data_IF_349272821013
#
_entry.id   IF_349272821013
#
_cell.length_a   1.000
_cell.length_b   1.000
_cell.length_c   1.000
_cell.angle_alpha   90.00
_cell.angle_beta   90.00
_cell.angle_gamma   90.00
#
_symmetry.space_group_name_H-M   'P 1'
#
loop_
_entity.id
_entity.type
_entity.pdbx_description
1 polymer ?
#
# COMPACT_ATOMS: atom_id res chain seq x y z
N UNK A 1 -2.71 -2.94 78.11
CA UNK A 1 -3.50 -2.29 77.49
C UNK A 1 -3.50 -1.44 76.41
N UNK A 2 -2.50 -1.16 75.98
CA UNK A 2 -2.33 0.14 74.91
C UNK A 2 -1.64 -0.32 73.51
N UNK A 3 -1.09 -2.06 74.11
CA UNK A 3 -0.72 -2.82 72.75
C UNK A 3 -1.47 -3.06 72.11
N UNK A 4 -2.75 -3.91 72.50
CA UNK A 4 -3.85 -4.58 72.14
C UNK A 4 -4.60 -3.87 71.09
N UNK A 5 -4.99 -2.50 71.44
CA UNK A 5 -5.91 -1.63 70.44
C UNK A 5 -5.36 -1.00 69.24
N UNK A 6 -3.95 -1.11 69.64
CA UNK A 6 -2.90 -0.43 67.95
C UNK A 6 -3.03 -1.85 67.13
N UNK A 7 -3.20 -3.08 67.89
CA UNK A 7 -3.13 -4.06 67.14
C UNK A 7 -4.28 -4.35 66.26
N UNK A 8 -5.84 -4.45 67.05
CA UNK A 8 -7.14 -4.10 66.67
C UNK A 8 -7.35 -2.88 66.03
N UNK A 9 -6.77 -1.93 66.05
CA UNK A 9 -7.17 -0.88 64.84
C UNK A 9 -6.06 -0.66 63.48
N UNK A 10 -5.13 -1.67 63.73
CA UNK A 10 -3.82 -1.83 62.34
C UNK A 10 -5.05 -2.82 61.48
N UNK A 11 -5.58 -3.93 62.03
CA UNK A 11 -6.84 -4.86 61.70
C UNK A 11 -7.56 -4.70 60.40
N UNK A 12 -7.94 -3.46 61.12
CA UNK A 12 -9.08 -3.27 60.79
C UNK A 12 -8.61 -2.07 59.68
N UNK A 13 -7.88 -0.90 59.94
CA UNK A 13 -7.44 -0.06 59.22
C UNK A 13 -6.58 -0.57 57.89
N UNK A 14 -6.29 -1.28 57.91
CA UNK A 14 -5.59 -1.90 56.64
C UNK A 14 -6.08 -2.05 55.11
N UNK A 15 -7.21 -3.24 55.69
CA UNK A 15 -7.48 -3.44 54.68
C UNK A 15 -8.75 -2.43 53.96
N UNK A 16 -9.26 -1.96 54.61
CA UNK A 16 -9.96 -0.71 54.57
C UNK A 16 -9.35 0.22 53.87
N UNK A 17 -7.83 0.40 54.23
CA UNK A 17 -7.11 1.29 53.73
C UNK A 17 -6.29 0.89 52.21
N UNK A 18 -6.52 -0.32 51.96
CA UNK A 18 -6.39 -1.35 50.44
C UNK A 18 -7.58 -1.41 49.66
N UNK A 19 -8.65 -1.58 50.34
CA UNK A 19 -9.89 -1.28 49.46
C UNK A 19 -9.91 -0.10 48.87
N UNK A 20 -9.74 1.00 49.51
CA UNK A 20 -10.14 2.68 49.14
C UNK A 20 -8.98 3.08 48.25
N UNK A 21 -7.48 2.36 48.48
CA UNK A 21 -6.94 2.59 47.21
C UNK A 21 -6.67 1.41 46.14
N UNK A 22 -7.08 0.45 45.89
CA UNK A 22 -8.10 -0.57 45.42
C UNK A 22 -9.06 0.39 44.32
N UNK A 23 -10.01 0.86 45.01
CA UNK A 23 -10.77 1.59 44.58
C UNK A 23 -10.30 2.58 43.48
N UNK A 24 -9.54 3.28 44.31
CA UNK A 24 -9.01 4.49 43.31
C UNK A 24 -8.18 4.71 42.17
N UNK A 25 -7.28 2.87 42.51
CA UNK A 25 -6.61 2.63 41.56
C UNK A 25 -7.97 2.28 40.47
N UNK A 26 -8.61 1.17 40.38
CA UNK A 26 -9.79 0.77 39.76
C UNK A 26 -10.20 2.27 38.81
N UNK A 27 -10.81 3.34 39.87
CA UNK A 27 -11.77 4.75 39.38
C UNK A 27 -10.18 5.30 38.38
N UNK A 28 -8.94 5.19 38.71
CA UNK A 28 -8.10 5.60 37.59
C UNK A 28 -7.96 5.10 36.28
N UNK A 29 -7.93 3.50 36.44
CA UNK A 29 -8.07 2.46 35.17
C UNK A 29 -9.12 3.09 34.30
N UNK A 30 -10.05 2.93 35.23
CA UNK A 30 -11.94 3.22 33.71
C UNK A 30 -12.28 4.51 34.29
N UNK A 31 -11.66 5.86 34.65
CA UNK A 31 -12.10 7.11 34.64
C UNK A 31 -10.83 7.94 34.15
N UNK A 32 -9.57 7.65 34.04
CA UNK A 32 -8.56 8.17 33.65
C UNK A 32 -8.77 8.89 32.40
N UNK A 33 -8.17 10.08 31.86
CA UNK A 33 -8.38 11.14 30.68
C UNK A 33 -7.25 10.43 29.76
N UNK A 34 -6.89 9.00 29.90
CA UNK A 34 -6.14 8.45 28.75
C UNK A 34 -7.21 7.74 28.11
N UNK A 35 -8.67 7.93 28.80
CA UNK A 35 -9.51 7.22 27.70
C UNK A 35 -10.21 8.62 26.82
N UNK A 36 -9.74 10.14 26.87
CA UNK A 36 -10.10 11.07 26.13
C UNK A 36 -9.07 11.34 25.41
N UNK A 37 -7.43 10.62 25.54
CA UNK A 37 -6.62 10.93 24.27
C UNK A 37 -7.04 9.73 23.07
N UNK A 38 -7.74 8.96 23.18
CA UNK A 38 -8.16 8.16 22.19
C UNK A 38 -9.40 8.82 21.48
N UNK A 39 -9.78 9.77 22.22
CA UNK A 39 -10.90 10.81 21.08
C UNK A 39 -10.01 11.91 20.40
N UNK A 40 -9.25 12.18 21.09
CA UNK A 40 -7.93 13.05 20.55
C UNK A 40 -7.50 12.86 19.36
N UNK A 41 -7.06 11.26 19.35
CA UNK A 41 -6.44 11.00 18.25
C UNK A 41 -7.49 10.72 16.99
N UNK A 42 -8.62 10.28 17.49
CA UNK A 42 -9.69 10.57 15.93
C UNK A 42 -9.83 11.66 15.21
N UNK A 43 -9.89 13.21 16.52
CA UNK A 43 -9.69 14.59 15.57
C UNK A 43 -8.30 14.66 14.75
N UNK A 44 -6.72 13.88 15.28
CA UNK A 44 -5.75 13.93 14.03
C UNK A 44 -6.48 13.37 13.05
N UNK A 45 -6.82 12.38 12.96
CA UNK A 45 -7.16 11.44 11.87
C UNK A 45 -8.17 12.28 10.78
N UNK A 46 -9.12 13.24 10.79
CA UNK A 46 -9.26 14.04 10.04
C UNK A 46 -8.76 15.18 9.18
N UNK A 47 -7.22 15.28 9.48
CA UNK A 47 -6.37 16.42 8.63
C UNK A 47 -5.62 15.33 7.44
N UNK A 48 -5.63 15.86 6.54
CA UNK A 48 -5.24 14.55 5.31
C UNK A 48 -2.87 15.23 6.19
N UNK A 49 -2.89 13.57 6.52
CA UNK A 49 -1.67 13.30 7.17
C UNK A 49 -0.21 13.85 6.62
N UNK A 50 0.77 14.56 6.57
CA UNK A 50 1.59 14.57 6.20
C UNK A 50 2.30 13.52 5.82
N UNK A 51 3.04 13.20 5.12
CA UNK A 51 3.34 12.11 4.86
C UNK A 51 4.82 12.49 4.41
N UNK A 52 6.13 11.37 5.06
CA UNK A 52 7.76 11.97 5.32
C UNK A 52 7.78 10.72 4.60
N UNK A 53 9.54 10.89 4.47
CA UNK A 53 10.15 10.17 3.85
C UNK A 53 10.75 8.79 5.40
N UNK A 54 10.39 9.39 6.31
CA UNK A 54 11.01 8.40 7.46
C UNK A 54 9.67 7.40 7.62
N UNK A 55 8.56 7.77 7.05
CA UNK A 55 7.12 6.88 6.91
C UNK A 55 7.21 5.89 6.02
N UNK A 56 7.66 6.14 4.98
CA UNK A 56 8.19 5.47 3.66
C UNK A 56 9.33 4.70 3.92
N UNK A 57 10.40 5.04 4.35
CA UNK A 57 11.58 4.05 4.97
C UNK A 57 11.31 3.06 6.04
N UNK A 58 10.26 3.74 6.67
CA UNK A 58 9.40 2.14 7.94
C UNK A 58 9.16 1.35 7.31
N UNK A 59 8.23 1.38 6.60
CA UNK A 59 7.58 0.19 5.63
C UNK A 59 8.26 -0.15 5.00
N UNK A 60 9.75 0.44 4.00
CA UNK A 60 10.34 -0.38 3.35
C UNK A 60 11.06 -1.84 4.08
N UNK A 61 11.49 -0.81 4.92
CA UNK A 61 12.34 -1.60 5.93
C UNK A 61 11.57 -2.49 6.73
N UNK A 62 10.58 -2.28 6.96
CA UNK A 62 9.71 -3.30 7.80
C UNK A 62 9.36 -4.73 6.88
N UNK A 63 8.81 -4.20 5.22
CA UNK A 63 8.84 -5.78 4.41
C UNK A 63 10.07 -6.21 4.12
N UNK A 64 11.24 -5.54 3.41
CA UNK A 64 12.56 -5.94 3.25
C UNK A 64 13.98 -6.68 4.10
N UNK A 65 13.51 -5.93 5.28
CA UNK A 65 14.52 -6.41 6.44
C UNK A 65 14.02 -7.67 7.46
N UNK A 66 13.10 -7.03 7.99
CA UNK A 66 12.50 -7.64 9.00
C UNK A 66 11.22 -8.92 8.26
N UNK A 67 10.81 -8.48 7.63
CA UNK A 67 10.12 -10.22 6.83
C UNK A 67 11.01 -10.81 5.99
N UNK A 68 11.68 -9.95 5.22
CA UNK A 68 12.49 -10.24 3.71
C UNK A 68 12.18 -10.39 3.09
N UNK A 69 12.98 -12.12 2.13
CA UNK A 69 12.18 -12.36 0.44
C UNK A 69 11.15 -13.26 1.20
N UNK A 70 9.87 -12.45 0.38
CA UNK A 70 8.99 -12.80 0.78
C UNK A 70 8.13 -13.97 -0.84
N UNK A 71 8.39 -14.27 -1.46
CA UNK A 71 7.77 -15.24 -2.29
C UNK A 71 6.48 -16.16 -2.21
N UNK A 72 5.75 -16.30 -2.82
CA UNK A 72 4.50 -16.88 -2.83
C UNK A 72 4.52 -18.65 -2.51
N UNK A 73 5.90 -19.01 -3.30
CA UNK A 73 6.14 -20.40 -2.66
C UNK A 73 6.55 -20.33 -1.30
N UNK A 74 7.37 -19.37 -0.40
CA UNK A 74 7.06 -19.45 0.85
C UNK A 74 5.63 -18.72 1.59
N UNK A 75 4.80 -20.10 1.83
CA UNK A 75 3.21 -19.15 2.41
C UNK A 75 3.41 -18.60 3.84
N UNK A 76 4.46 -19.29 4.78
CA UNK A 76 4.44 -18.53 5.77
C UNK A 76 4.83 -16.98 5.77
N UNK A 77 6.00 -16.65 5.08
CA UNK A 77 6.22 -14.95 4.63
C UNK A 77 5.36 -14.63 4.40
N UNK A 78 4.21 -15.14 3.07
CA UNK A 78 3.06 -14.36 2.51
C UNK A 78 2.38 -13.82 3.15
N UNK A 79 1.96 -14.77 4.30
CA UNK A 79 0.67 -14.84 5.02
C UNK A 79 1.29 -13.98 6.44
N UNK A 80 2.49 -13.49 6.48
CA UNK A 80 3.10 -12.64 7.60
C UNK A 80 2.97 -11.33 7.06
N UNK A 81 3.08 -11.14 5.66
CA UNK A 81 3.40 -9.64 4.66
C UNK A 81 2.11 -9.77 4.98
N UNK A 82 0.87 -10.20 4.54
CA UNK A 82 -0.36 -10.07 4.19
C UNK A 82 -1.03 -9.32 5.57
N UNK A 83 -0.57 -10.26 6.74
CA UNK A 83 -1.28 -9.63 7.92
C UNK A 83 -0.50 -8.85 8.43
N UNK A 84 0.59 -8.43 8.28
CA UNK A 84 0.94 -7.05 8.61
C UNK A 84 0.36 -5.83 7.81
N UNK A 85 0.05 -6.14 6.29
CA UNK A 85 -0.44 -5.12 5.70
C UNK A 85 -1.97 -4.90 6.21
N UNK A 86 -2.51 -5.60 6.75
CA UNK A 86 -4.08 -6.08 7.23
C UNK A 86 -3.86 -4.95 8.27
N UNK A 87 -2.79 -5.22 9.23
CA UNK A 87 -2.50 -4.62 10.34
C UNK A 87 -2.17 -3.06 10.17
N UNK A 88 -1.88 -2.80 9.59
CA UNK A 88 -1.18 -1.37 8.82
C UNK A 88 -2.49 -0.63 8.95
N UNK A 89 -3.04 -1.50 8.11
CA UNK A 89 -4.08 -0.48 7.11
C UNK A 89 -5.95 -0.59 8.30
N UNK A 90 -5.71 -1.08 9.59
CA UNK A 90 -6.43 -1.29 10.31
C UNK A 90 -7.31 -0.20 11.14
N UNK A 91 -8.22 -0.24 11.97
CA UNK A 91 -8.80 0.76 12.67
C UNK A 91 -7.53 1.67 13.90
N UNK A 92 -7.12 0.44 14.09
CA UNK A 92 -5.68 0.86 15.57
C UNK A 92 -4.70 1.64 14.75
N UNK A 93 -4.52 1.29 13.51
CA UNK A 93 -2.99 1.92 13.17
C UNK A 93 -3.43 3.23 12.28
N UNK A 94 -4.19 2.79 11.09
CA UNK A 94 -4.04 4.17 9.55
C UNK A 94 -5.52 4.33 10.00
N UNK A 95 -7.23 3.67 10.44
CA UNK A 95 -7.82 3.87 10.91
C UNK A 95 -9.12 3.65 9.53
N UNK A 96 -8.65 2.31 9.04
CA UNK A 96 -9.60 1.39 7.75
C UNK A 96 -10.24 0.04 8.64
N UNK A 97 -11.43 -0.62 8.34
CA UNK A 97 -11.58 -2.03 8.24
C UNK A 97 -11.22 -2.49 6.99
N UNK A 98 -10.00 -3.46 6.79
CA UNK A 98 -9.89 -3.86 5.70
C UNK A 98 -11.04 -5.15 5.41
N UNK A 99 -10.82 -5.45 4.39
CA UNK A 99 -12.10 -6.79 3.76
C UNK A 99 -10.95 -7.59 2.85
N UNK A 100 -10.67 -8.66 4.02
CA UNK A 100 -9.82 -9.52 3.45
C UNK A 100 -10.18 -10.62 2.13
N UNK A 101 -9.71 -10.88 1.49
CA UNK A 101 -10.47 -12.17 0.30
C UNK A 101 -9.65 -12.92 -0.04
N UNK A 102 -9.76 -14.42 0.63
CA UNK A 102 -9.09 -15.91 0.47
C UNK A 102 -9.00 -16.22 -0.73
N UNK A 103 -7.76 -16.40 -1.21
CA UNK A 103 -7.75 -17.18 -2.55
C UNK A 103 -7.22 -18.59 -2.96
N UNK A 104 -6.80 -18.99 -1.62
CA UNK A 104 -6.54 -20.54 -1.18
C UNK A 104 -7.29 -21.24 -0.58
N UNK A 105 -8.73 -21.61 -1.13
CA UNK A 105 -9.82 -22.08 0.43
C UNK A 105 -9.61 -22.67 1.34
N UNK A 106 -8.70 -24.03 1.78
CA UNK A 106 -8.22 -24.41 3.01
C UNK A 106 -7.30 -23.82 3.67
N UNK A 107 -6.22 -23.24 3.41
CA UNK A 107 -4.69 -22.62 3.95
C UNK A 107 -5.21 -21.42 4.47
N UNK A 108 -5.45 -20.25 3.54
CA UNK A 108 -5.96 -19.00 3.97
C UNK A 108 -4.64 -18.18 3.76
N UNK A 109 -3.63 -18.52 2.98
CA UNK A 109 -2.21 -17.79 3.29
C UNK A 109 -2.13 -16.87 2.43
N UNK A 110 -3.01 -16.90 0.88
CA UNK A 110 -3.19 -16.29 0.01
C UNK A 110 -4.56 -15.62 -0.04
N UNK A 111 -4.52 -14.13 0.26
CA UNK A 111 -5.05 -13.32 0.15
C UNK A 111 -4.94 -11.94 -0.42
N UNK A 112 -6.05 -11.04 -1.04
CA UNK A 112 -6.11 -9.45 -1.41
C UNK A 112 -6.58 -8.74 0.28
N UNK A 113 -5.91 -7.89 0.43
CA UNK A 113 -6.30 -7.11 1.47
C UNK A 113 -7.05 -5.44 0.52
N UNK A 114 -7.81 -5.18 0.97
CA UNK A 114 -8.33 -4.30 0.59
C UNK A 114 -9.18 -2.97 1.81
N UNK A 115 -9.11 -1.46 1.05
CA UNK A 115 -9.26 -0.64 2.07
C UNK A 115 -10.50 0.29 0.93
N UNK A 116 -11.76 0.82 1.93
CA UNK A 116 -12.21 2.07 1.09
C UNK A 116 -12.81 3.10 1.86
N UNK A 117 -12.49 4.14 1.14
CA UNK A 117 -13.28 5.40 1.74
C UNK A 117 -14.37 5.70 0.99
N UNK A 118 -15.47 5.49 1.24
CA UNK A 118 -16.41 6.05 0.13
C UNK A 118 -16.28 7.60 0.21
N UNK A 119 -17.21 7.40 -0.98
CA UNK A 119 -17.47 8.69 -2.01
C UNK A 119 -19.01 9.52 -1.13
N UNK A 120 -18.82 11.10 -1.16
CA UNK A 120 -20.49 11.19 -1.26
C UNK A 120 -21.39 11.68 -2.11
N UNK A 121 -21.03 12.54 -3.11
CA UNK A 121 -22.08 12.55 -4.16
C UNK A 121 -21.98 11.85 -5.16
N UNK A 122 -20.60 11.09 -5.72
CA UNK A 122 -20.46 9.81 -6.78
C UNK A 122 -19.64 8.78 -5.99
N UNK A 123 -20.38 8.44 -5.06
CA UNK A 123 -19.88 7.00 -4.49
C UNK A 123 -19.95 5.87 -5.06
N UNK A 124 -20.42 5.73 -6.35
CA UNK A 124 -20.54 5.14 -7.39
C UNK A 124 -19.39 5.13 -8.10
N UNK A 125 -18.46 6.14 -8.55
CA UNK A 125 -17.56 6.56 -9.09
C UNK A 125 -16.79 6.03 -8.22
N UNK A 126 -15.39 5.09 -8.74
CA UNK A 126 -13.91 4.25 -8.04
C UNK A 126 -13.07 4.99 -8.50
N UNK A 127 -12.17 5.05 -7.38
CA UNK A 127 -10.62 5.31 -8.18
C UNK A 127 -9.80 4.25 -7.40
N UNK A 128 -9.15 3.26 -7.93
CA UNK A 128 -8.52 2.39 -7.28
C UNK A 128 -7.20 2.70 -7.80
N UNK A 129 -6.30 2.36 -6.16
CA UNK A 129 -5.25 2.21 -6.56
C UNK A 129 -4.70 0.45 -6.12
N UNK A 130 -3.78 -0.40 -6.58
CA UNK A 130 -3.42 -1.68 -6.06
C UNK A 130 -2.24 -2.18 -6.49
N UNK A 131 -1.17 -2.57 -5.29
CA UNK A 131 -0.28 -3.41 -5.37
C UNK A 131 0.31 -4.25 -5.29
N UNK A 132 1.28 -5.29 -5.83
CA UNK A 132 1.28 -6.31 -5.23
C UNK A 132 2.53 -6.43 -4.42
N UNK A 133 2.23 -7.25 -2.94
CA UNK A 133 3.22 -7.37 -2.24
C UNK A 133 4.29 -8.57 -1.97
N UNK A 134 4.33 -9.01 -2.80
CA UNK A 134 5.16 -10.29 -2.93
C UNK A 134 6.74 -9.75 -2.86
N UNK A 135 7.36 -10.58 -3.03
CA UNK A 135 9.00 -10.47 -3.95
C UNK A 135 9.26 -11.53 -4.45
N UNK A 136 10.62 -11.24 -5.41
CA UNK A 136 10.99 -12.78 -6.36
C UNK A 136 11.30 -13.67 -5.20
N UNK A 137 12.23 -14.87 -5.35
CA UNK A 137 12.68 -15.92 -4.16
C UNK A 137 14.12 -15.17 -4.18
N UNK A 138 14.82 -15.19 -2.57
CA UNK A 138 15.88 -14.80 -2.02
C UNK A 138 15.83 -13.38 -2.43
N UNK A 139 14.71 -12.28 -2.73
CA UNK A 139 14.98 -10.98 -2.74
C UNK A 139 14.18 -10.66 -1.85
N UNK A 140 14.76 -9.78 -0.96
CA UNK A 140 14.43 -8.77 0.12
C UNK A 140 13.03 -7.74 -0.57
N UNK A 141 13.24 -7.18 -2.00
CA UNK A 141 12.46 -6.56 -2.28
C UNK A 141 11.88 -5.45 -2.34
N UNK A 142 12.62 -5.14 -1.67
CA UNK A 142 12.95 -3.42 -0.86
C UNK A 142 12.19 -2.29 -2.36
N UNK A 143 13.04 -2.64 -3.38
CA UNK A 143 12.37 -1.51 -4.56
C UNK A 143 10.71 -2.28 -4.92
N UNK A 144 11.29 -4.28 -5.40
CA UNK A 144 10.18 -4.57 -6.23
C UNK A 144 9.40 -5.53 -5.17
N UNK A 145 8.20 -5.13 -4.59
CA UNK A 145 7.71 -4.58 -4.88
C UNK A 145 7.48 -3.59 -3.24
N UNK A 146 8.26 -3.61 -2.42
CA UNK A 146 8.13 -2.89 -1.35
C UNK A 146 7.95 -1.32 -1.41
N UNK A 147 8.27 -0.87 -2.29
CA UNK A 147 8.26 0.94 -2.73
C UNK A 147 7.01 0.93 -3.18
N UNK A 148 6.48 0.09 -3.48
CA UNK A 148 4.92 0.23 -4.12
C UNK A 148 3.76 -0.40 -3.32
N UNK A 149 4.21 -0.79 -2.28
CA UNK A 149 3.37 -1.11 -0.76
C UNK A 149 3.78 -0.03 -0.01
N UNK A 150 4.57 0.47 0.24
CA UNK A 150 4.96 1.87 0.93
C UNK A 150 3.70 3.26 0.20
N UNK A 151 3.73 3.17 -1.23
CA UNK A 151 3.56 4.21 -1.13
C UNK A 151 1.50 3.92 -1.32
N UNK A 152 1.02 2.85 -1.45
CA UNK A 152 -0.38 2.17 -1.27
C UNK A 152 -0.46 2.76 0.15
N UNK A 153 0.71 2.39 1.18
CA UNK A 153 -0.10 2.94 2.81
C UNK A 153 0.20 4.12 3.22
N UNK A 154 1.09 4.95 2.25
CA UNK A 154 1.27 6.41 2.31
C UNK A 154 0.12 6.98 1.93
N UNK A 155 -0.90 6.45 0.83
CA UNK A 155 -2.24 7.21 0.22
C UNK A 155 -3.07 7.09 1.08
N UNK A 156 -3.38 5.24 1.14
CA UNK A 156 -4.33 5.22 2.76
C UNK A 156 -4.02 5.85 3.54
N UNK A 157 -3.16 6.18 4.52
CA UNK A 157 -2.98 6.76 5.18
C UNK A 157 -3.38 8.94 5.29
N UNK A 158 -3.34 8.97 4.42
CA UNK A 158 -3.00 10.39 3.60
C UNK A 158 -4.51 10.79 3.48
N UNK A 159 -5.83 10.05 2.89
CA UNK A 159 -6.99 9.66 2.72
C UNK A 159 -8.06 10.08 3.25
N UNK A 160 -7.39 9.48 4.49
CA UNK A 160 -8.24 8.86 6.00
C UNK A 160 -8.95 9.53 6.73
N UNK A 161 -10.43 9.30 6.48
CA UNK A 161 -10.63 10.81 7.27
C UNK A 161 -11.09 11.71 6.56
N UNK A 162 -10.82 11.33 5.07
CA UNK A 162 -11.27 12.92 4.22
C UNK A 162 -12.44 12.62 3.85
N UNK A 163 -12.99 13.49 3.54
CA UNK A 163 -14.20 13.64 2.59
C UNK A 163 -14.20 14.14 1.50
N UNK A 164 -14.47 13.05 0.29
CA UNK A 164 -14.53 13.06 -0.72
C UNK A 164 -15.83 12.55 -1.82
N UNK A 165 -16.06 13.45 -2.72
CA UNK A 165 -17.14 13.30 -4.01
C UNK A 165 -17.03 12.07 -4.43
N UNK A 166 -15.63 11.30 -4.70
CA UNK A 166 -15.93 9.66 -5.09
C UNK A 166 -15.64 8.84 -4.13
N UNK A 167 -15.57 7.47 -4.45
CA UNK A 167 -14.93 6.56 -3.82
C UNK A 167 -13.63 6.36 -4.02
N UNK A 168 -12.55 6.38 -2.97
CA UNK A 168 -11.12 5.70 -2.88
C UNK A 168 -10.79 4.30 -2.41
N UNK A 169 -10.14 3.38 -3.64
CA UNK A 169 -10.55 2.09 -2.78
C UNK A 169 -8.73 1.80 -3.10
N UNK A 170 -7.91 1.26 -1.86
CA UNK A 170 -6.45 1.01 -1.65
C UNK A 170 -6.40 -0.77 -1.75
N UNK A 171 -5.77 -1.31 -2.85
CA UNK A 171 -5.49 -2.98 -2.38
C UNK A 171 -4.52 -3.19 -2.52
N UNK A 172 -3.82 -4.60 -1.81
CA UNK A 172 -2.74 -5.23 -1.82
C UNK A 172 -2.80 -6.71 -2.15
N UNK A 173 -2.27 -6.81 -3.41
CA UNK A 173 -2.72 -8.02 -3.86
C UNK A 173 -1.39 -9.10 -3.54
N UNK A 174 -1.99 -10.36 -3.52
CA UNK A 174 -0.94 -11.24 -4.05
C UNK A 174 -0.84 -11.68 -4.99
N UNK A 175 0.71 -11.83 -5.21
CA UNK A 175 1.40 -11.98 -6.70
C UNK A 175 0.46 -13.32 -7.26
N UNK A 176 1.40 -14.37 -8.24
CA UNK A 176 1.21 -15.71 -8.45
C UNK A 176 1.54 -16.49 -7.56
N UNK A 177 0.59 -17.85 -7.47
CA UNK A 177 0.63 -18.65 -6.65
C UNK A 177 0.32 -19.79 -6.98
N UNK A 178 0.86 -21.24 -6.19
CA UNK A 178 0.02 -22.38 -6.80
C UNK A 178 -0.89 -22.60 -5.20
N UNK A 179 -1.92 -23.18 -5.83
CA UNK A 179 -2.70 -23.39 -4.97
C UNK A 179 -2.57 -25.15 -4.36
N UNK A 180 -2.93 -25.41 -2.76
CA UNK A 180 -3.09 -26.35 -2.77
C UNK A 180 -3.31 -27.86 -3.63
N UNK A 181 -4.40 -27.52 -4.47
CA UNK A 181 -4.40 -28.11 -5.70
C UNK A 181 -3.42 -28.60 -6.91
N UNK A 182 -2.36 -27.56 -6.70
CA UNK A 182 -1.94 -27.11 -7.62
C UNK A 182 -2.29 -26.47 -9.20
N UNK A 183 -2.91 -25.58 -9.27
CA UNK A 183 -3.73 -24.90 -9.80
C UNK A 183 -3.04 -24.01 -9.63
N UNK A 184 -2.47 -22.64 -11.30
CA UNK A 184 -1.87 -21.51 -10.79
C UNK A 184 -3.39 -20.45 -10.48
N UNK A 185 -2.94 -19.49 -9.77
CA UNK A 185 -3.64 -18.60 -9.43
C UNK A 185 -2.87 -17.36 -9.30
N UNK A 186 -3.68 -16.22 -9.19
CA UNK A 186 -3.10 -14.61 -8.91
C UNK A 186 -4.00 -14.02 -8.29
N UNK A 187 -3.85 -13.39 -7.42
CA UNK A 187 -4.46 -12.56 -6.58
C UNK A 187 -4.87 -11.10 -7.73
N UNK A 188 -3.90 -10.74 -8.26
CA UNK A 188 -4.69 -9.92 -9.13
C UNK A 188 -5.44 -10.21 -10.32
N UNK A 189 -4.94 -11.10 -11.03
CA UNK A 189 -5.95 -11.76 -12.24
C UNK A 189 -6.96 -12.28 -11.33
N UNK A 190 -7.83 -12.63 -9.90
CA UNK A 190 -8.73 -12.56 -9.09
C UNK A 190 -9.65 -11.23 -9.11
N UNK A 191 -8.88 -10.14 -8.56
CA UNK A 191 -8.87 -9.12 -8.67
C UNK A 191 -9.73 -8.03 -9.92
N UNK A 192 -8.94 -8.63 -10.92
CA UNK A 192 -9.46 -8.30 -12.21
C UNK A 192 -10.60 -8.76 -12.82
N UNK A 193 -11.14 -10.25 -12.35
CA UNK A 193 -11.88 -11.16 -12.86
C UNK A 193 -13.55 -10.23 -11.65
N UNK A 194 -13.07 -10.20 -10.63
CA UNK A 194 -14.13 -9.53 -9.87
C UNK A 194 -14.61 -7.66 -10.14
N UNK A 195 -13.83 -7.52 -10.81
CA UNK A 195 -14.14 -5.88 -11.00
C UNK A 195 -15.22 -6.31 -12.80
N UNK A 196 -14.96 -7.17 -13.14
CA UNK A 196 -15.65 -7.36 -14.80
C UNK A 196 -16.89 -8.00 -14.30
N UNK A 197 -17.44 -8.50 -12.98
CA UNK A 197 -18.74 -8.31 -12.81
C UNK A 197 -19.26 -7.89 -11.81
N UNK A 198 -19.20 -6.85 -11.69
CA UNK A 198 -19.99 -5.83 -11.02
C UNK A 198 -20.51 -4.82 -11.82
N UNK A 199 -21.06 -4.04 -11.41
CA UNK A 199 -22.01 -2.50 -12.11
C UNK A 199 -21.07 -1.64 -11.55
N UNK A 200 -19.78 -1.82 -10.59
CA UNK A 200 -19.15 -0.13 -9.73
C UNK A 200 -18.47 0.28 -11.21
N UNK A 201 -18.45 1.39 -11.44
CA UNK A 201 -18.19 2.37 -12.00
C UNK A 201 -16.76 2.78 -12.04
N UNK A 202 -15.49 2.30 -12.29
CA UNK A 202 -14.84 2.17 -12.49
C UNK A 202 -14.10 3.10 -12.72
N UNK A 203 -13.55 4.71 -12.42
CA UNK A 203 -13.05 6.18 -13.41
C UNK A 203 -11.66 6.16 -13.69
N UNK A 204 -11.10 5.17 -12.91
CA UNK A 204 -9.48 5.20 -13.26
C UNK A 204 -8.88 3.75 -12.28
N UNK A 205 -7.81 3.38 -12.56
CA UNK A 205 -7.11 2.01 -11.90
C UNK A 205 -5.65 2.84 -11.51
N UNK A 206 -4.93 2.77 -11.10
CA UNK A 206 -3.25 3.06 -10.86
C UNK A 206 -2.74 1.60 -10.34
N UNK A 207 -2.10 1.16 -11.02
CA UNK A 207 -1.04 0.07 -10.73
C UNK A 207 0.19 0.80 -10.01
N UNK A 208 0.61 0.37 -9.04
CA UNK A 208 1.61 0.97 -8.06
C UNK A 208 3.03 -0.04 -8.42
N UNK A 209 3.99 0.15 -9.19
CA UNK A 209 5.09 -0.99 -8.95
C UNK A 209 6.85 -0.61 -9.70
N UNK A 210 7.40 -0.45 -8.27
CA UNK A 210 8.86 -0.07 -8.03
C UNK A 210 8.63 1.29 -8.43
N UNK A 211 9.18 2.23 -7.24
CA UNK A 211 8.97 3.78 -7.07
C UNK A 211 10.29 4.14 -6.59
N UNK A 212 11.02 3.75 -6.62
CA UNK A 212 12.23 4.05 -5.49
C UNK A 212 13.56 4.20 -6.36
N UNK A 213 13.56 3.74 -7.54
CA UNK A 213 15.14 3.48 -8.38
C UNK A 213 15.18 4.58 -9.39
N UNK A 214 16.37 5.41 -9.24
CA UNK A 214 16.11 6.60 -10.53
C UNK A 214 17.59 6.74 -10.66
N UNK A 215 18.08 7.32 -12.15
CA UNK A 215 19.75 6.90 -12.28
C UNK A 215 19.72 8.04 -13.46
N UNK A 216 21.07 8.64 -14.09
CA UNK A 216 21.37 9.31 -14.94
C UNK A 216 21.95 8.41 -15.53
N UNK A 217 22.53 7.08 -15.36
CA UNK A 217 22.89 6.55 -16.34
C UNK A 217 22.09 5.79 -17.45
N UNK A 218 22.84 5.18 -18.72
CA UNK A 218 21.90 4.69 -19.80
C UNK A 218 22.05 3.29 -19.39
N UNK A 219 21.19 2.73 -18.91
CA UNK A 219 21.07 0.84 -18.57
C UNK A 219 19.99 0.43 -19.51
N UNK A 220 20.46 0.12 -19.75
CA UNK A 220 20.01 -1.03 -20.70
C UNK A 220 20.18 -2.59 -20.71
N UNK A 221 19.16 -2.84 -19.91
CA UNK A 221 19.16 -4.37 -20.03
C UNK A 221 18.31 -4.89 -21.10
N UNK A 222 18.50 -5.59 -21.56
CA UNK A 222 18.19 -6.17 -22.01
C UNK A 222 16.54 -5.93 -23.09
N UNK A 223 16.69 -4.74 -23.05
CA UNK A 223 15.10 -4.44 -23.36
C UNK A 223 14.42 -5.05 -24.78
N UNK A 224 14.14 -5.95 -24.94
CA UNK A 224 12.84 -6.32 -26.14
C UNK A 224 13.39 -5.01 -27.46
N UNK A 225 13.49 -6.02 -28.59
CA UNK A 225 14.01 -4.93 -30.04
C UNK A 225 12.85 -3.55 -30.14
N UNK A 226 11.11 -4.53 -29.95
CA UNK A 226 9.71 -3.49 -29.88
C UNK A 226 9.67 -2.78 -28.98
N UNK A 227 10.49 -2.78 -27.76
CA UNK A 227 10.43 -1.86 -26.39
C UNK A 227 11.51 -0.72 -26.38
N UNK A 228 12.61 -0.88 -27.38
CA UNK A 228 13.67 -0.48 -27.44
C UNK A 228 13.57 1.20 -27.20
N UNK A 229 12.57 1.49 -27.97
CA UNK A 229 12.32 2.86 -27.88
C UNK A 229 11.32 3.80 -26.85
N UNK A 230 10.87 2.81 -26.10
CA UNK A 230 10.46 3.16 -24.76
C UNK A 230 10.95 2.97 -23.78
N UNK A 231 12.34 2.63 -24.12
CA UNK A 231 12.93 2.16 -22.47
C UNK A 231 14.54 2.65 -22.73
N UNK A 232 15.03 2.69 -23.88
CA UNK A 232 16.41 2.44 -23.42
C UNK A 232 17.04 4.32 -23.74
N UNK A 233 16.71 4.64 -22.32
CA UNK A 233 16.59 6.17 -21.86
C UNK A 233 16.95 6.35 -20.78
N UNK A 234 18.12 7.32 -20.35
CA UNK A 234 18.13 8.17 -19.35
C UNK A 234 17.41 8.04 -18.40
N UNK A 235 17.70 7.46 -16.97
CA UNK A 235 16.07 6.81 -16.04
C UNK A 235 16.24 7.87 -14.89
N UNK A 236 16.04 8.81 -15.23
CA UNK A 236 15.43 9.55 -14.38
C UNK A 236 14.57 10.00 -14.71
N UNK A 237 12.95 9.49 -15.10
CA UNK A 237 11.73 9.80 -15.38
C UNK A 237 11.08 8.91 -14.47
N UNK A 238 9.71 9.00 -14.33
CA UNK A 238 8.75 7.88 -13.66
C UNK A 238 8.25 7.60 -14.89
N UNK A 239 7.82 6.59 -15.34
CA UNK A 239 7.20 6.06 -16.38
C UNK A 239 5.38 6.01 -15.60
N UNK A 240 4.88 6.50 -16.52
CA UNK A 240 3.38 6.40 -16.70
C UNK A 240 3.02 5.09 -17.96
N UNK A 241 2.87 4.02 -17.72
CA UNK A 241 2.62 2.92 -18.35
C UNK A 241 1.40 2.73 -18.47
N UNK A 242 0.68 2.60 -19.69
CA UNK A 242 -0.76 2.03 -20.05
C UNK A 242 -1.10 1.51 -21.43
N UNK A 243 -2.02 0.79 -21.99
CA UNK A 243 -2.79 0.98 -22.87
C UNK A 243 -3.56 1.76 -24.05
N UNK A 244 -3.05 1.71 -25.05
CA UNK A 244 -3.97 2.54 -25.92
C UNK A 244 -5.37 2.83 -25.33
N UNK A 245 -6.03 2.12 -25.01
CA UNK A 245 -7.76 2.29 -24.43
C UNK A 245 -7.67 3.08 -23.53
N UNK A 246 -6.89 3.46 -22.90
CA UNK A 246 -6.62 4.45 -21.30
C UNK A 246 -6.33 5.74 -21.63
N UNK A 247 -5.63 5.71 -23.02
CA UNK A 247 -4.98 7.30 -23.49
C UNK A 247 -5.48 8.59 -22.50
N UNK A 248 -6.66 8.75 -23.06
CA UNK A 248 -7.57 10.18 -22.12
C UNK A 248 -6.89 10.06 -20.86
N UNK A 249 -7.08 9.17 -20.30
CA UNK A 249 -6.83 9.03 -18.35
C UNK A 249 -5.71 9.16 -17.89
N UNK A 250 -4.21 8.43 -19.14
CA UNK A 250 -2.85 9.02 -18.59
C UNK A 250 -2.92 10.16 -18.95
N UNK A 251 -3.40 10.72 -20.11
CA UNK A 251 -3.22 12.22 -20.38
C UNK A 251 -3.31 12.84 -19.36
N UNK A 252 -4.84 12.65 -18.56
CA UNK A 252 -4.68 13.57 -17.70
C UNK A 252 -4.40 13.30 -16.42
N UNK A 253 -3.95 12.19 -16.28
CA UNK A 253 -3.36 11.58 -14.88
C UNK A 253 -1.92 12.87 -14.85
N UNK A 254 -0.64 12.54 -16.38
CA UNK A 254 0.20 12.80 -16.72
C UNK A 254 0.04 14.63 -16.67
N UNK A 255 -1.05 15.23 -16.98
CA UNK A 255 -0.79 16.93 -16.75
C UNK A 255 -1.63 17.33 -15.12
N UNK A 256 -2.26 16.67 -14.59
CA UNK A 256 -2.14 16.86 -12.67
C UNK A 256 -1.16 16.13 -12.18
N UNK A 257 -0.41 15.34 -12.13
CA UNK A 257 0.83 14.85 -11.58
C UNK A 257 1.92 15.83 -11.93
N UNK A 258 2.32 15.69 -13.24
CA UNK A 258 3.40 16.35 -13.56
C UNK A 258 3.54 18.55 -13.20
N UNK A 259 2.07 18.75 -12.70
CA UNK A 259 2.07 20.38 -11.93
C UNK A 259 3.16 19.89 -10.35
N UNK A 260 2.84 19.22 -10.00
CA UNK A 260 3.33 18.76 -8.79
C UNK A 260 4.90 18.10 -7.79
N UNK A 261 5.14 17.33 -9.17
CA UNK A 261 6.40 16.37 -9.69
C UNK A 261 7.29 17.41 -10.51
N UNK A 262 8.67 17.42 -9.46
CA UNK A 262 9.88 18.29 -10.08
C UNK A 262 10.71 17.17 -11.45
N UNK A 263 10.49 15.93 -11.27
CA UNK A 263 11.24 15.07 -12.13
C UNK A 263 10.51 14.71 -13.32
N UNK A 264 11.13 14.56 -14.62
CA UNK A 264 10.32 14.06 -16.45
C UNK A 264 9.40 13.05 -15.65
N UNK A 265 8.17 12.84 -16.45
CA UNK A 265 7.40 11.75 -16.52
C UNK A 265 7.44 11.71 -17.83
N UNK A 266 6.91 9.99 -18.36
CA UNK A 266 7.07 9.45 -19.39
C UNK A 266 5.80 9.12 -19.75
N UNK A 267 5.15 9.26 -20.66
CA UNK A 267 3.75 8.37 -21.00
C UNK A 267 4.16 7.22 -21.57
N UNK A 268 4.12 5.77 -21.58
CA UNK A 268 4.58 5.01 -22.49
C UNK A 268 3.20 4.12 -22.76
N UNK A 269 2.84 4.14 -23.93
CA UNK A 269 1.51 3.65 -24.15
C UNK A 269 1.97 2.44 -25.14
N UNK A 270 1.24 1.52 -24.78
CA UNK A 270 1.96 0.04 -25.13
C UNK A 270 0.70 -1.26 -25.93
N UNK A 271 1.19 -1.94 -26.78
CA UNK A 271 0.29 -2.90 -27.24
C UNK A 271 0.28 -4.32 -26.31
N UNK A 272 -1.15 -4.26 -25.86
CA UNK A 272 -1.64 -5.95 -25.03
C UNK A 272 -0.43 -6.84 -24.75
N UNK A 273 0.33 -7.10 -25.98
CA UNK A 273 1.43 -8.11 -26.32
C UNK A 273 2.59 -7.67 -25.14
N UNK A 274 2.94 -6.47 -25.78
CA UNK A 274 4.20 -5.67 -24.91
C UNK A 274 3.93 -5.15 -23.84
N UNK A 275 2.69 -5.16 -23.81
CA UNK A 275 2.82 -4.88 -22.34
C UNK A 275 2.49 -6.26 -21.06
N UNK A 276 2.09 -7.23 -21.68
CA UNK A 276 2.48 -8.70 -21.38
C UNK A 276 3.89 -9.47 -21.06
N UNK A 277 4.63 -8.41 -21.72
CA UNK A 277 6.28 -8.57 -21.61
C UNK A 277 6.94 -7.88 -20.43
N UNK A 278 6.26 -6.85 -20.58
CA UNK A 278 7.10 -5.77 -19.57
C UNK A 278 6.19 -6.12 -18.30
N UNK A 279 4.95 -6.00 -18.07
CA UNK A 279 4.50 -6.20 -16.86
C UNK A 279 3.12 -7.24 -16.76
N UNK A 280 3.65 -8.14 -16.46
CA UNK A 280 2.44 -9.37 -16.40
C UNK A 280 1.58 -8.78 -15.09
N UNK A 281 1.88 -8.33 -14.12
CA UNK A 281 0.58 -8.18 -13.16
C UNK A 281 -0.23 -6.94 -13.67
N UNK A 282 0.41 -5.59 -14.56
CA UNK A 282 -0.49 -4.71 -14.74
C UNK A 282 -1.52 -5.10 -16.41
N UNK A 283 -0.70 -5.95 -16.93
CA UNK A 283 -1.85 -6.79 -18.05
C UNK A 283 -2.31 -7.78 -17.59
N UNK A 284 -3.13 -8.00 -16.10
CA UNK A 284 -4.12 -8.71 -16.01
C UNK A 284 -4.96 -7.35 -15.66
N UNK A 285 -4.72 -6.36 -15.05
CA UNK A 285 -5.40 -5.17 -15.07
C UNK A 285 -5.81 -4.18 -16.19
N UNK A 286 -5.24 -4.24 -16.67
CA UNK A 286 -5.71 -3.18 -17.97
C UNK A 286 -6.62 -3.85 -19.25
N UNK A 287 -7.11 -3.31 -19.88
CA UNK A 287 -7.79 -3.94 -20.91
C UNK A 287 -8.95 -4.46 -21.07
N UNK A 288 -9.37 -3.49 -19.57
CA UNK A 288 -10.74 -4.31 -19.06
C UNK A 288 -11.75 -3.27 -19.49
N UNK A 289 -13.25 -3.13 -19.17
CA UNK A 289 -14.16 -2.02 -19.25
C UNK A 289 -13.49 -0.42 -18.77
N UNK A 290 -12.44 -0.05 -18.19
CA UNK A 290 -12.23 0.62 -17.25
C UNK A 290 -11.03 1.18 -17.75
N UNK A 291 -10.58 2.24 -17.45
CA UNK A 291 -9.19 3.04 -17.80
C UNK A 291 -8.16 2.44 -16.65
N UNK A 292 -6.89 2.11 -17.07
CA UNK A 292 -5.48 1.90 -16.22
C UNK A 292 -4.23 2.49 -16.50
N UNK A 293 -3.59 3.13 -15.32
CA UNK A 293 -1.74 2.71 -15.63
C UNK A 293 -1.39 2.33 -14.69
N UNK A 294 -0.13 2.10 -14.75
CA UNK A 294 1.19 1.52 -14.10
C UNK A 294 2.06 3.16 -14.29
N UNK A 295 1.99 3.42 -12.35
CA UNK A 295 3.25 4.10 -12.23
C UNK A 295 4.29 2.98 -11.99
N UNK A 296 5.69 3.70 -12.56
CA UNK A 296 7.31 2.98 -12.36
C UNK A 296 7.98 3.62 -12.57
N UNK A 297 9.13 3.29 -11.72
CA UNK A 297 10.46 3.87 -12.10
C UNK A 297 11.40 2.93 -13.28
N UNK A 298 10.25 1.69 -13.63
CA UNK A 298 10.80 1.04 -14.99
C UNK A 298 12.09 0.18 -14.22
N UNK A 299 12.17 -0.63 -13.20
CA UNK A 299 12.97 -1.44 -12.90
C UNK A 299 13.06 -2.75 -13.37
N UNK A 300 12.31 -3.12 -14.23
CA UNK A 300 12.23 -4.29 -14.99
C UNK A 300 13.38 -4.30 -15.87
N UNK A 301 13.79 -2.73 -16.45
CA UNK A 301 14.49 -2.32 -17.50
C UNK A 301 16.13 -1.52 -17.52
N UNK A 302 15.51 -1.29 -15.91
CA UNK A 302 16.88 -0.20 -15.43
C UNK A 302 17.83 -0.63 -14.09
N UNK A 303 16.66 -0.67 -12.88
CA UNK A 303 17.40 -1.37 -11.70
C UNK A 303 18.37 -2.86 -11.65
N UNK A 304 19.27 -3.04 -11.59
CA UNK A 304 20.59 -3.32 -11.54
C UNK A 304 20.17 -4.63 -10.84
N UNK A 305 19.48 -4.67 -9.55
CA UNK A 305 18.72 -4.97 -8.36
C UNK A 305 17.82 -5.45 -8.71
N UNK A 306 17.39 -5.56 -9.56
CA UNK A 306 15.84 -5.76 -9.85
C UNK A 306 15.67 -7.61 -10.16
N UNK A 307 15.18 -7.68 -8.84
CA UNK A 307 15.06 -9.39 -8.17
C UNK A 307 16.08 -10.03 -8.04
N UNK A 308 17.07 -9.11 -7.44
CA UNK A 308 17.96 -9.68 -6.56
C UNK A 308 18.44 -9.65 -5.40
N UNK A 309 18.63 -10.69 -4.97
CA UNK A 309 19.31 -10.93 -3.04
C UNK A 309 19.80 -9.11 -2.95
N UNK A 310 20.39 -8.47 -3.80
CA UNK A 310 20.67 -7.07 -3.33
C UNK A 310 19.56 -5.97 -3.27
N UNK A 311 18.20 -6.53 -3.46
CA UNK A 311 17.48 -5.36 -3.59
C UNK A 311 16.83 -5.55 -2.32
N UNK A 312 17.42 -4.21 -1.69
CA UNK A 312 17.96 -3.93 -0.26
C UNK A 312 17.89 -1.91 0.08
N UNK A 313 16.87 -1.82 1.75
CA UNK A 313 16.61 -0.56 1.91
C UNK A 313 17.54 0.74 1.13
N UNK A 314 19.08 0.63 1.40
CA UNK A 314 20.05 1.11 0.95
C UNK A 314 19.87 1.89 -0.27
N UNK A 315 19.61 0.85 -1.36
CA UNK A 315 19.15 1.46 -2.39
C UNK A 315 18.14 2.22 -3.19
N UNK A 316 16.88 2.13 -1.87
CA UNK A 316 16.12 3.44 -2.30
C UNK A 316 16.20 4.66 -2.29
N UNK A 317 15.36 5.75 -3.23
CA UNK A 317 16.16 6.90 -3.23
C UNK A 317 14.40 7.50 -2.46
N UNK A 318 14.73 7.82 -1.09
CA UNK A 318 13.65 8.08 0.06
C UNK A 318 12.37 9.54 -0.56
N UNK A 319 13.42 10.46 -1.16
CA UNK A 319 13.63 11.63 -1.55
C UNK A 319 12.75 11.44 -2.24
N UNK A 320 13.07 11.08 -3.89
CA UNK A 320 12.79 11.14 -4.50
C UNK A 320 10.90 10.05 -4.68
N UNK A 321 11.21 9.01 -3.83
CA UNK A 321 9.44 7.95 -3.51
C UNK A 321 9.24 9.06 -2.36
N UNK A 322 9.17 9.90 -2.20
CA UNK A 322 8.37 11.07 -1.19
C UNK A 322 7.71 11.78 -2.23
N UNK A 323 8.23 12.17 -3.36
CA UNK A 323 7.88 13.40 -4.51
C UNK A 323 7.21 12.48 -5.12
N UNK A 324 6.97 11.41 -5.73
CA UNK A 324 6.12 10.64 -6.11
C UNK A 324 4.73 10.44 -5.56
N UNK A 325 5.08 10.08 -4.12
CA UNK A 325 3.82 9.74 -3.42
C UNK A 325 3.01 11.04 -3.34
N UNK A 326 3.91 12.18 -2.97
CA UNK A 326 3.03 13.33 -2.50
C UNK A 326 2.10 13.45 -3.81
N UNK A 327 2.83 13.80 -5.08
CA UNK A 327 2.22 14.11 -6.24
C UNK A 327 1.09 12.84 -6.60
N UNK A 328 1.51 11.90 -6.06
CA UNK A 328 0.34 10.76 -6.48
C UNK A 328 -0.98 11.26 -5.54
N UNK A 329 -0.80 11.93 -4.30
CA UNK A 329 -1.84 12.00 -3.84
C UNK A 329 -2.47 13.36 -3.92
N UNK A 330 -2.04 14.19 -4.54
CA UNK A 330 -2.42 15.35 -5.12
C UNK A 330 -3.38 15.33 -6.22
N UNK A 331 -2.85 14.31 -7.37
CA UNK A 331 -3.52 13.46 -8.41
C UNK A 331 -4.80 12.74 -8.26
N UNK A 332 -4.70 12.24 -6.97
CA UNK A 332 -6.02 11.41 -6.63
C UNK A 332 -6.87 12.41 -6.00
N UNK A 333 -6.38 13.71 -5.21
CA UNK A 333 -7.34 14.56 -4.57
C UNK A 333 -8.26 15.15 -5.53
N UNK A 334 -7.30 15.24 -7.00
CA UNK A 334 -8.21 16.23 -8.16
C UNK A 334 -9.29 15.34 -8.57
N UNK A 335 -8.91 14.28 -8.59
CA UNK A 335 -9.56 13.47 -8.68
C UNK A 335 -10.80 13.00 -8.06
N UNK A 336 -10.80 12.93 -6.91
CA UNK A 336 -11.44 12.75 -5.91
C UNK A 336 -12.78 13.99 -5.59
N UNK A 337 -12.20 14.76 -6.39
CA UNK A 337 -13.27 16.23 -5.83
C UNK A 337 -13.25 16.95 -7.10
N UNK A 338 -13.70 16.82 -8.39
CA UNK A 338 -13.66 17.18 -9.81
C UNK A 338 -15.00 18.79 -9.67
#
# INVERSE_FOLDING_TARGET
>A
MKQSNVIKFALVALPLGMCFFGVIALSYTFFSPASQVREGGRTLLNSKTIITEENLKSWVXRQSNDIGSRPTSDQKKTRITAKWIESELSEENIGYRPKVTFLDGKNGNYRNIEVELPGTDKADEIIIXVTCYXSAENCPGANCNGTGVAALLASARYFVGTENSRTIRFVACVGKFQTSEGIDGSGIAFLADSYKKTDEQIIGLIYLDSLGYYTDQLEXKXVPANLKXXYQVKGXYLALVSELASNEFIEYFHSEFSQSYEMPVREIVLSRDSLADSSKYFASLSGQSYPALQLSDNSIYRYPXYXRGTDTPDKIDYERLXGVVKSLXXXIDSXXSP
#
